data_IF_136211358039
#
_entry.id   IF_136211358039
#
_cell.length_a   1.000
_cell.length_b   1.000
_cell.length_c   1.000
_cell.angle_alpha   90.00
_cell.angle_beta   90.00
_cell.angle_gamma   90.00
#
_symmetry.space_group_name_H-M   'P 1'
#
loop_
_entity.id
_entity.type
_entity.pdbx_description
1 polymer ?
#
# COMPACT_ATOMS: atom_id res chain seq x y z
N UNK A 1 -24.29 17.41 5.19
CA UNK A 1 -23.61 17.32 5.40
C UNK A 1 -23.12 16.32 5.33
N UNK A 2 -23.06 16.37 5.36
CA UNK A 2 -22.14 15.07 5.47
C UNK A 2 -21.81 15.17 5.07
N UNK A 3 -21.51 14.91 5.27
CA UNK A 3 -20.43 14.15 4.89
C UNK A 3 -19.60 14.12 5.46
N UNK A 4 -19.69 13.97 5.65
CA UNK A 4 -18.81 14.02 6.66
C UNK A 4 -18.08 12.81 6.82
N UNK A 5 -18.80 11.68 6.76
CA UNK A 5 -17.84 10.89 6.75
C UNK A 5 -17.56 10.32 5.79
N UNK A 6 -16.79 10.99 5.11
CA UNK A 6 -15.87 10.74 4.73
C UNK A 6 -15.07 10.51 5.70
N UNK A 7 -14.99 8.86 5.50
CA UNK A 7 -13.97 8.74 6.22
C UNK A 7 -12.77 8.60 5.31
N UNK A 8 -11.38 8.46 5.68
CA UNK A 8 -10.63 8.72 5.17
C UNK A 8 -10.15 7.55 5.39
N UNK A 9 -10.35 6.43 4.42
CA UNK A 9 -9.84 4.64 5.04
C UNK A 9 -8.54 4.92 4.50
N UNK A 10 -7.80 4.29 5.56
CA UNK A 10 -6.04 3.82 5.58
C UNK A 10 -6.07 2.46 5.58
N UNK A 11 -5.44 2.07 4.41
CA UNK A 11 -5.39 0.68 4.06
C UNK A 11 -3.34 0.43 4.37
N UNK A 12 -3.05 -0.85 5.28
CA UNK A 12 -1.88 -1.07 4.87
C UNK A 12 -1.68 -2.40 4.49
N UNK A 13 -0.07 -2.08 4.09
CA UNK A 13 0.45 -3.17 2.84
C UNK A 13 2.05 -3.65 3.37
N UNK A 14 2.19 -4.42 2.56
CA UNK A 14 3.24 -5.17 2.97
C UNK A 14 3.78 -5.56 1.57
N UNK A 15 5.29 -5.09 1.24
CA UNK A 15 5.94 -5.59 0.34
C UNK A 15 6.77 -6.77 0.56
N UNK A 16 5.69 -7.69 -0.63
CA UNK A 16 5.91 -9.30 -0.41
C UNK A 16 7.40 -9.49 -1.26
N UNK A 17 7.39 -9.02 -2.42
CA UNK A 17 8.36 -8.86 -3.53
C UNK A 17 7.99 -7.53 -4.65
N UNK A 18 9.64 -7.65 -5.00
CA UNK A 18 9.32 -6.39 -5.82
C UNK A 18 10.22 -7.08 -7.38
N UNK A 19 9.56 -6.66 -8.24
CA UNK A 19 9.33 -7.57 -9.70
C UNK A 19 9.76 -6.45 -10.66
N UNK A 20 11.12 -6.04 -10.67
CA UNK A 20 11.25 -4.53 -12.32
C UNK A 20 10.96 -3.49 -11.32
N UNK A 21 9.85 -2.91 -12.43
CA UNK A 21 9.62 -1.79 -12.30
C UNK A 21 8.08 -1.89 -11.56
N UNK A 22 7.43 -2.90 -10.82
CA UNK A 22 6.26 -3.05 -10.33
C UNK A 22 6.85 -4.22 -8.39
N UNK A 23 5.97 -3.55 -7.82
CA UNK A 23 6.28 -4.02 -6.37
C UNK A 23 4.78 -4.75 -6.45
N UNK A 24 4.63 -6.22 -5.61
CA UNK A 24 3.60 -7.07 -4.76
C UNK A 24 3.64 -6.55 -3.64
N UNK A 25 2.09 -6.21 -3.42
CA UNK A 25 2.15 -5.67 -1.76
C UNK A 25 1.08 -6.47 -1.66
N UNK A 26 0.75 -7.03 -0.34
CA UNK A 26 -0.34 -7.44 0.41
C UNK A 26 -1.05 -6.44 1.69
N UNK A 27 -2.06 -6.70 1.44
CA UNK A 27 -2.57 -6.43 2.46
C UNK A 27 -2.48 -6.62 4.05
N UNK A 28 -2.33 -5.61 4.96
CA UNK A 28 -1.72 -6.60 6.48
C UNK A 28 -2.82 -5.97 7.11
N UNK A 29 -4.08 -5.58 7.09
CA UNK A 29 -5.06 -4.97 8.33
C UNK A 29 -6.02 -6.11 7.55
N UNK A 30 -6.49 -7.23 6.81
CA UNK A 30 -7.30 -7.51 6.70
C UNK A 30 -6.72 -9.41 6.12
N UNK A 31 -7.32 -10.05 6.55
CA UNK A 31 -6.85 -10.76 5.77
C UNK A 31 -7.60 -11.71 3.99
N UNK A 32 -6.56 -11.14 3.41
CA UNK A 32 -6.61 -11.37 1.64
C UNK A 32 -5.36 -11.87 1.27
N UNK A 33 -5.28 -13.30 0.67
CA UNK A 33 -4.25 -13.60 0.10
C UNK A 33 -3.87 -13.23 -1.65
N UNK A 34 -4.70 -12.18 -2.41
CA UNK A 34 -4.40 -11.58 -3.08
C UNK A 34 -3.22 -10.62 -3.44
N UNK A 35 -2.79 -11.01 -4.39
CA UNK A 35 -1.60 -9.66 -4.20
C UNK A 35 -1.81 -8.43 -5.20
N UNK A 36 -1.79 -7.23 -4.70
CA UNK A 36 -1.64 -6.17 -5.65
C UNK A 36 -0.49 -6.06 -6.23
N UNK A 37 -0.56 -5.49 -7.67
CA UNK A 37 0.58 -5.08 -8.13
C UNK A 37 0.63 -3.31 -8.52
N UNK A 38 1.80 -2.76 -7.91
CA UNK A 38 1.63 -1.85 -8.34
C UNK A 38 3.05 -1.10 -8.83
N UNK A 39 2.73 -0.13 -9.78
CA UNK A 39 4.33 0.48 -10.21
C UNK A 39 5.05 1.04 -8.84
N UNK A 40 6.20 1.15 -9.10
CA UNK A 40 7.38 1.53 -7.99
C UNK A 40 7.44 3.16 -8.08
N UNK A 41 7.03 3.70 -9.31
CA UNK A 41 6.81 5.11 -9.51
C UNK A 41 5.63 5.41 -8.20
N UNK A 42 4.94 4.70 -7.91
CA UNK A 42 3.73 5.21 -7.17
C UNK A 42 4.19 4.83 -5.97
N UNK A 43 5.11 4.36 -5.17
CA UNK A 43 5.83 4.28 -4.48
C UNK A 43 7.06 4.56 -3.85
N UNK A 44 7.34 4.98 -1.96
CA UNK A 44 8.46 5.22 -1.83
C UNK A 44 10.05 4.94 -2.45
N UNK A 45 10.61 5.47 -2.69
CA UNK A 45 12.32 4.99 -3.23
C UNK A 45 12.74 4.29 -2.21
N UNK A 46 12.29 4.30 -1.19
CA UNK A 46 12.90 3.31 -0.45
C UNK A 46 12.31 1.90 0.04
N UNK A 47 11.29 1.56 -0.54
CA UNK A 47 10.78 -0.02 -0.01
C UNK A 47 11.56 -0.67 -0.51
N UNK A 48 11.53 -1.66 0.54
CA UNK A 48 12.61 -3.74 -0.20
C UNK A 48 11.56 -4.06 -0.02
N UNK A 49 12.05 -5.79 0.42
CA UNK A 49 10.60 -6.63 0.79
C UNK A 49 10.61 -6.29 2.26
N UNK A 50 9.47 -6.61 2.44
CA UNK A 50 9.21 -6.60 3.45
C UNK A 50 9.00 -5.47 4.30
N UNK A 51 8.90 -4.41 3.89
CA UNK A 51 8.45 -2.60 4.25
C UNK A 51 6.82 -3.09 4.24
N UNK A 52 6.75 -2.14 5.07
CA UNK A 52 5.53 -2.06 5.54
C UNK A 52 4.93 -0.37 5.01
N UNK A 53 3.92 -0.41 4.56
CA UNK A 53 3.47 0.55 3.88
C UNK A 53 1.80 0.86 4.29
N UNK A 54 1.85 2.32 4.46
CA UNK A 54 -0.02 3.06 4.62
C UNK A 54 -0.17 3.52 3.34
N UNK A 55 -1.23 3.32 2.78
CA UNK A 55 -1.98 3.89 2.35
C UNK A 55 -3.18 4.61 2.31
N UNK A 56 -3.07 6.38 2.08
CA UNK A 56 -3.49 7.06 2.69
C UNK A 56 -3.79 8.27 2.06
N UNK A 57 -5.00 9.19 1.91
CA UNK A 57 -4.81 10.30 0.86
C UNK A 57 -4.35 9.74 -0.62
N UNK A 58 -4.93 8.77 -1.08
CA UNK A 58 -4.12 8.17 -2.87
C UNK A 58 -2.46 8.76 -2.43
N UNK A 59 -1.73 7.89 -1.36
CA UNK A 59 -0.70 8.48 -1.67
C UNK A 59 0.08 6.69 -0.73
N UNK A 60 0.82 6.31 -0.99
CA UNK A 60 1.54 5.19 -0.49
C UNK A 60 2.79 5.60 0.40
N UNK A 61 3.10 5.36 2.43
CA UNK A 61 3.82 5.93 2.76
C UNK A 61 4.35 4.50 3.58
N UNK A 62 5.66 4.81 3.70
CA UNK A 62 6.45 3.75 4.06
C UNK A 62 5.94 3.59 5.78
N UNK A 63 6.07 3.04 7.12
CA UNK A 63 5.36 3.17 8.23
C UNK A 63 6.96 3.34 9.21
#
# INVERSE_FOLDING_TARGET
>A
MCHANEKMETWFYEVVSIDGDYANLKRTDIELDDLKLVARALLPAEIMVGSKLKYELMQYEIM
#
